data_IF_580350424946
#
_entry.id   IF_580350424946
#
_cell.length_a   1.000
_cell.length_b   1.000
_cell.length_c   1.000
_cell.angle_alpha   90.00
_cell.angle_beta   90.00
_cell.angle_gamma   90.00
#
_symmetry.space_group_name_H-M   'P 1'
#
loop_
_entity.id
_entity.type
_entity.pdbx_description
1 polymer ?
#
# COMPACT_ATOMS: atom_id res chain seq x y z
N UNK A 1 23.47 -3.33 -4.81
CA UNK A 1 22.46 -3.72 -6.39
C UNK A 1 22.06 -4.71 -5.22
N UNK A 2 20.43 -4.72 -4.76
CA UNK A 2 20.15 -6.14 -5.03
C UNK A 2 18.52 -5.05 -5.13
N UNK A 3 18.05 -5.79 -6.75
CA UNK A 3 17.29 -6.05 -7.02
C UNK A 3 15.97 -6.93 -6.71
N UNK A 4 15.35 -5.75 -5.58
CA UNK A 4 14.31 -6.69 -5.16
C UNK A 4 13.32 -7.48 -6.02
N UNK A 5 13.15 -8.84 -6.08
CA UNK A 5 11.98 -9.52 -7.00
C UNK A 5 10.96 -8.93 -6.34
N UNK A 6 10.22 -8.34 -6.13
CA UNK A 6 8.79 -8.29 -5.41
C UNK A 6 7.61 -8.66 -6.50
N UNK A 7 7.98 -8.64 -7.64
CA UNK A 7 6.83 -9.53 -8.17
C UNK A 7 7.02 -10.98 -8.11
N UNK A 8 8.36 -12.16 -7.79
CA UNK A 8 7.91 -13.10 -7.56
C UNK A 8 7.35 -13.25 -5.70
N UNK A 9 7.73 -12.05 -5.40
CA UNK A 9 7.21 -12.33 -3.41
C UNK A 9 6.00 -12.07 -3.64
N UNK A 10 5.09 -11.09 -4.30
CA UNK A 10 3.96 -11.20 -4.62
C UNK A 10 2.96 -12.27 -4.55
N UNK A 11 3.80 -12.84 -5.53
CA UNK A 11 3.23 -14.25 -6.47
C UNK A 11 3.28 -15.31 -5.25
N UNK A 12 4.02 -15.31 -4.35
CA UNK A 12 4.32 -16.06 -3.22
C UNK A 12 3.30 -16.03 -2.36
N UNK A 13 2.76 -14.48 -2.18
CA UNK A 13 1.62 -13.99 -0.92
C UNK A 13 0.56 -14.59 -1.96
N UNK A 14 0.10 -14.18 -3.11
CA UNK A 14 -1.08 -14.86 -3.63
C UNK A 14 -1.35 -16.08 -4.00
N UNK A 15 -0.15 -16.95 -4.56
CA UNK A 15 -0.87 -18.26 -4.19
C UNK A 15 -0.62 -18.69 -2.92
N UNK A 16 -0.51 -18.47 -1.79
CA UNK A 16 -0.83 -18.34 -0.32
C UNK A 16 -2.13 -18.08 0.11
N UNK A 17 -2.73 -17.09 -0.10
CA UNK A 17 -4.11 -16.51 0.04
C UNK A 17 -5.04 -17.51 -1.01
N UNK A 18 -4.71 -17.67 -2.41
CA UNK A 18 -5.27 -18.46 -2.94
C UNK A 18 -5.68 -19.91 -2.42
N UNK A 19 -4.69 -20.27 -1.72
CA UNK A 19 -4.23 -21.62 -1.45
C UNK A 19 -5.26 -21.85 0.07
N UNK A 20 -5.02 -21.10 0.75
CA UNK A 20 -5.67 -20.95 1.84
C UNK A 20 -7.00 -20.36 2.38
N UNK A 21 -7.65 -19.46 1.10
CA UNK A 21 -8.62 -18.86 1.58
C UNK A 21 -8.47 -17.02 1.70
N UNK A 22 -7.11 -16.90 2.91
CA UNK A 22 -6.93 -16.05 3.30
C UNK A 22 -5.08 -16.48 4.57
N UNK A 23 -4.32 -14.96 3.96
CA UNK A 23 -3.40 -15.12 5.50
C UNK A 23 -3.56 -15.75 6.57
N UNK A 24 -4.45 -14.88 6.89
CA UNK A 24 -4.94 -15.41 8.54
C UNK A 24 -5.10 -16.77 8.75
N UNK A 25 -5.51 -17.70 7.77
CA UNK A 25 -5.59 -19.21 7.74
C UNK A 25 -3.88 -19.83 7.56
N UNK A 26 -2.66 -19.30 6.86
CA UNK A 26 -1.61 -19.66 6.67
C UNK A 26 -0.24 -20.23 7.84
N UNK A 27 -0.17 -21.29 8.23
CA UNK A 27 0.57 -21.47 9.38
C UNK A 27 1.55 -20.93 9.62
N UNK A 28 1.79 -20.75 11.21
CA UNK A 28 3.13 -19.66 10.93
C UNK A 28 3.90 -20.25 10.97
N UNK A 29 4.54 -21.52 10.38
CA UNK A 29 5.87 -21.80 9.35
C UNK A 29 6.01 -21.45 8.48
N UNK A 30 5.16 -21.40 7.36
CA UNK A 30 5.12 -21.14 5.98
C UNK A 30 5.68 -19.19 5.90
N UNK A 31 4.33 -18.21 7.18
CA UNK A 31 5.03 -16.68 7.73
C UNK A 31 6.42 -16.93 7.75
N UNK A 32 7.11 -17.97 8.62
CA UNK A 32 8.14 -17.56 9.25
C UNK A 32 9.36 -17.41 7.87
N UNK A 33 9.07 -18.11 6.86
CA UNK A 33 10.14 -17.81 5.59
C UNK A 33 9.71 -16.03 4.59
N UNK A 34 8.25 -15.79 4.40
CA UNK A 34 7.89 -14.41 4.62
C UNK A 34 8.60 -13.99 5.77
N UNK A 35 8.54 -14.03 6.82
CA UNK A 35 9.22 -12.89 8.05
C UNK A 35 10.78 -12.78 7.64
N UNK A 36 11.47 -13.78 6.81
CA UNK A 36 12.89 -13.72 6.70
C UNK A 36 12.84 -12.80 4.68
N UNK A 37 11.65 -12.48 4.21
CA UNK A 37 11.58 -12.05 3.09
C UNK A 37 12.20 -10.29 3.85
N UNK A 38 13.46 -9.43 3.08
CA UNK A 38 13.55 -8.36 3.78
C UNK A 38 12.39 -7.42 2.85
N UNK A 39 11.30 -6.86 3.65
CA UNK A 39 10.34 -6.66 4.00
C UNK A 39 9.15 -6.49 4.15
N UNK A 40 8.89 -8.01 5.02
CA UNK A 40 7.57 -8.26 5.33
C UNK A 40 8.20 -8.26 7.32
N UNK A 41 8.03 -7.67 7.97
CA UNK A 41 8.44 -7.49 9.67
C UNK A 41 7.52 -6.59 10.37
N UNK A 42 8.11 -5.38 9.79
CA UNK A 42 7.33 -4.08 10.38
C UNK A 42 6.71 -3.50 8.75
N UNK A 43 5.79 -2.78 8.46
CA UNK A 43 5.49 -1.72 7.64
C UNK A 43 7.05 -0.64 7.62
N UNK A 44 7.78 -0.50 6.82
CA UNK A 44 8.60 0.29 6.87
C UNK A 44 8.12 1.93 7.04
N UNK A 45 8.93 2.70 7.51
CA UNK A 45 7.92 4.02 8.24
C UNK A 45 8.42 4.99 6.64
N UNK A 46 8.57 4.24 5.64
CA UNK A 46 8.56 4.58 4.51
C UNK A 46 7.56 4.56 3.63
N UNK A 47 6.81 3.19 4.09
CA UNK A 47 5.28 3.32 3.63
C UNK A 47 4.47 3.76 3.97
N UNK A 48 3.32 4.74 2.91
CA UNK A 48 2.49 5.46 3.60
C UNK A 48 0.72 4.51 4.01
N UNK A 49 0.16 4.64 4.69
CA UNK A 49 -0.86 3.87 4.88
C UNK A 49 -2.06 4.99 4.16
N UNK A 50 -2.62 4.83 3.24
CA UNK A 50 -4.14 5.37 2.78
C UNK A 50 -5.31 4.44 2.72
N UNK A 51 -5.98 5.41 3.07
CA UNK A 51 -7.49 4.27 3.20
C UNK A 51 -8.12 4.50 1.40
N UNK A 52 -8.97 3.41 1.31
CA UNK A 52 -9.54 3.24 0.16
C UNK A 52 -9.78 4.33 -0.43
N UNK A 53 -11.17 5.22 0.54
CA UNK A 53 -11.34 6.32 0.41
C UNK A 53 -10.63 7.59 0.00
N UNK A 54 -9.70 7.68 0.79
CA UNK A 54 -8.12 8.22 0.44
C UNK A 54 -7.82 8.31 -0.97
N UNK A 55 -7.56 7.05 -1.14
CA UNK A 55 -6.90 6.58 -2.15
C UNK A 55 -7.37 7.05 -3.59
N UNK A 56 -9.20 6.72 -3.59
CA UNK A 56 -10.14 6.79 -4.70
C UNK A 56 -9.78 8.41 -5.01
N UNK A 57 -10.20 9.14 -3.81
CA UNK A 57 -9.90 10.73 -3.97
C UNK A 57 -8.60 11.14 -4.49
N UNK A 58 -7.85 10.71 -4.04
CA UNK A 58 -6.17 11.10 -4.56
C UNK A 58 -5.76 10.62 -6.05
N UNK A 59 -6.43 9.60 -6.38
CA UNK A 59 -6.44 9.45 -7.75
C UNK A 59 -7.29 9.91 -8.92
N UNK A 60 -8.46 11.04 -8.38
CA UNK A 60 -9.40 11.47 -9.15
C UNK A 60 -8.42 13.00 -9.10
N UNK A 61 -7.45 13.64 -8.27
CA UNK A 61 -6.24 14.58 -8.02
C UNK A 61 -5.19 13.79 -9.38
N UNK A 62 -4.84 12.95 -9.18
CA UNK A 62 -3.85 12.45 -10.20
C UNK A 62 -4.22 12.61 -11.55
N UNK A 63 -5.21 12.17 -11.94
CA UNK A 63 -5.96 11.82 -13.46
C UNK A 63 -6.49 13.32 -14.03
N UNK A 64 -6.13 14.35 -13.32
CA UNK A 64 -6.97 16.06 -13.70
C UNK A 64 -7.89 16.07 -13.10
N UNK A 65 -8.92 15.22 -13.16
CA UNK A 65 -10.44 15.39 -12.90
C UNK A 65 -11.28 15.93 -11.26
N UNK A 66 -10.30 15.84 -10.71
CA UNK A 66 -10.57 17.07 -8.97
C UNK A 66 -9.20 17.72 -9.10
N UNK A 67 -9.17 19.08 -7.99
CA UNK A 67 -8.53 19.79 -7.85
C UNK A 67 -8.10 19.52 -6.03
N UNK A 68 -6.79 20.11 -6.37
CA UNK A 68 -6.11 19.62 -5.18
C UNK A 68 -6.71 19.74 -3.69
N UNK A 69 -6.99 21.87 -3.77
CA UNK A 69 -8.28 22.68 -2.71
C UNK A 69 -9.26 21.76 -2.48
N UNK A 70 -10.02 21.02 -3.22
CA UNK A 70 -11.77 20.77 -3.48
C UNK A 70 -11.07 19.11 -2.35
N UNK A 71 -10.15 18.41 -2.66
CA UNK A 71 -9.72 17.40 -1.95
C UNK A 71 -9.68 17.29 -0.79
N UNK A 72 -8.47 18.41 -0.41
CA UNK A 72 -7.91 19.05 0.66
C UNK A 72 -9.09 18.99 1.68
N UNK A 73 -9.96 19.67 1.60
CA UNK A 73 -11.46 20.20 1.92
C UNK A 73 -11.96 18.43 2.14
N UNK A 74 -12.35 17.87 1.29
CA UNK A 74 -13.15 16.62 1.18
C UNK A 74 -12.05 16.13 2.04
N UNK A 75 -11.56 15.64 2.23
CA UNK A 75 -10.31 14.63 3.18
C UNK A 75 -9.88 15.28 4.24
N UNK A 76 -10.37 16.67 4.79
CA UNK A 76 -9.97 17.26 6.37
C UNK A 76 -8.50 17.57 6.25
N UNK A 77 -7.90 17.09 4.89
CA UNK A 77 -6.29 17.19 4.98
C UNK A 77 -5.64 18.40 4.66
N UNK A 78 -4.21 18.71 4.66
CA UNK A 78 -3.84 19.65 4.37
C UNK A 78 -3.46 19.24 2.60
N UNK A 79 -2.94 20.63 1.97
CA UNK A 79 -2.22 20.05 0.89
C UNK A 79 -0.86 19.01 0.72
N UNK A 80 -0.10 19.72 1.83
CA UNK A 80 1.08 19.43 2.15
C UNK A 80 0.98 17.83 2.36
N UNK A 81 -0.01 17.11 2.93
CA UNK A 81 -0.81 16.11 3.43
C UNK A 81 -1.41 15.46 1.95
N UNK A 82 -1.70 15.80 0.99
CA UNK A 82 -1.78 14.99 -0.03
C UNK A 82 -1.35 14.76 -1.00
N UNK A 83 0.18 16.11 -1.50
CA UNK A 83 1.15 16.03 -1.77
C UNK A 83 2.26 14.73 -1.47
N UNK A 84 2.31 14.23 0.00
CA UNK A 84 3.00 13.73 0.18
C UNK A 84 2.53 11.63 -0.12
N UNK A 85 1.29 11.64 0.04
CA UNK A 85 0.20 10.63 -0.08
C UNK A 85 0.28 10.56 -1.97
N UNK A 86 0.83 11.29 -2.95
CA UNK A 86 0.14 11.35 -4.35
C UNK A 86 1.90 11.04 -4.81
N UNK A 87 2.69 11.76 -3.78
CA UNK A 87 3.97 10.82 -3.85
C UNK A 87 4.52 9.42 -3.47
N UNK A 88 3.64 9.46 -2.32
CA UNK A 88 4.16 7.71 -2.01
C UNK A 88 2.85 6.78 -3.55
N UNK A 89 2.17 7.30 -3.97
CA UNK A 89 0.75 6.53 -4.75
C UNK A 89 2.08 6.32 -5.91
N UNK A 90 2.57 7.53 -6.49
CA UNK A 90 3.91 7.41 -7.81
C UNK A 90 4.74 6.85 -7.36
N UNK A 91 5.33 6.71 -6.00
CA UNK A 91 6.82 5.91 -5.87
C UNK A 91 5.96 4.51 -5.53
N UNK A 92 4.77 4.24 -5.85
CA UNK A 92 4.36 2.82 -5.34
C UNK A 92 4.69 2.10 -3.72
N UNK A 93 4.91 3.45 -2.82
CA UNK A 93 5.45 3.27 -1.82
C UNK A 93 3.88 3.20 -0.32
N UNK A 94 2.99 2.35 -0.90
CA UNK A 94 1.59 3.03 0.29
C UNK A 94 0.87 1.66 0.05
N UNK A 95 -0.21 1.38 1.23
CA UNK A 95 -0.69 0.12 1.50
C UNK A 95 -2.30 0.84 1.23
N UNK A 96 -2.81 0.08 0.90
CA UNK A 96 -4.74 0.27 1.24
C UNK A 96 -4.92 -0.04 2.33
N UNK A 97 -5.89 0.48 3.49
CA UNK A 97 -6.38 0.03 4.43
C UNK A 97 -7.47 -0.17 4.14
N UNK A 98 -8.50 -0.80 4.85
CA UNK A 98 -10.19 -0.21 4.87
C UNK A 98 -10.38 0.04 6.10
N UNK A 99 -11.31 1.21 5.57
CA UNK A 99 -11.82 2.46 6.50
C UNK A 99 -12.52 2.08 7.67
#
# INVERSE_FOLDING_TARGET
MTSKNWAKELEVIHKLEVRYGSMANVPESKLANLHKMPGIKTVSGDYMEITRTQYNAIKLVMEGKQGKTRTSQELKHSNAWLDNRIRAIDENKYYITEE
#
